data_IF_267288498641
#
_entry.id   IF_267288498641
#
_cell.length_a   1.000
_cell.length_b   1.000
_cell.length_c   1.000
_cell.angle_alpha   90.00
_cell.angle_beta   90.00
_cell.angle_gamma   90.00
#
_symmetry.space_group_name_H-M   'P 1'
#
loop_
_entity.id
_entity.type
_entity.pdbx_description
1 polymer ?
#
# COMPACT_ATOMS: atom_id res chain seq x y z
N UNK A 1 20.78 6.12 62.93
CA UNK A 1 21.57 7.08 61.69
C UNK A 1 22.18 5.97 60.67
N UNK A 2 22.61 4.76 60.37
CA UNK A 2 22.58 3.89 59.42
C UNK A 2 22.00 3.56 58.68
N UNK A 3 20.75 2.96 59.23
CA UNK A 3 19.59 2.90 58.65
C UNK A 3 18.98 3.67 57.35
N UNK A 4 19.41 4.51 57.83
CA UNK A 4 18.18 6.04 57.17
C UNK A 4 19.39 6.37 55.91
N UNK A 5 20.66 5.91 55.83
CA UNK A 5 22.06 5.74 55.07
C UNK A 5 21.76 4.68 53.68
N UNK A 6 21.22 3.73 54.61
CA UNK A 6 20.93 2.57 53.72
C UNK A 6 19.17 2.44 53.17
N UNK A 7 18.29 3.30 53.53
CA UNK A 7 17.16 3.30 52.70
C UNK A 7 17.64 4.91 51.54
N UNK A 8 18.35 5.34 51.90
CA UNK A 8 18.58 6.36 50.55
C UNK A 8 19.58 5.85 49.85
N UNK A 9 20.58 4.99 49.95
CA UNK A 9 21.61 4.36 49.06
C UNK A 9 20.67 3.18 48.02
N UNK A 10 19.63 2.66 48.84
CA UNK A 10 18.63 1.68 48.09
C UNK A 10 18.16 2.54 47.32
N UNK A 11 17.39 3.66 47.83
CA UNK A 11 16.53 4.21 46.92
C UNK A 11 17.50 4.58 45.71
N UNK A 12 18.34 5.38 45.63
CA UNK A 12 19.12 5.66 44.49
C UNK A 12 20.07 5.07 43.66
N UNK A 13 20.23 3.61 44.03
CA UNK A 13 20.42 2.36 43.27
C UNK A 13 19.26 2.02 42.21
N UNK A 14 17.52 2.20 43.19
CA UNK A 14 16.37 1.69 42.67
C UNK A 14 16.48 2.94 41.37
N UNK A 15 16.67 4.03 41.93
CA UNK A 15 15.94 4.93 40.69
C UNK A 15 17.02 5.22 39.38
N UNK A 16 18.50 4.73 39.69
CA UNK A 16 19.59 4.69 38.62
C UNK A 16 19.17 3.17 37.62
N UNK A 17 18.75 2.16 38.30
CA UNK A 17 18.58 1.00 37.74
C UNK A 17 17.21 0.78 36.67
N UNK A 18 15.96 2.25 37.26
CA UNK A 18 15.03 2.13 36.39
C UNK A 18 15.26 3.01 35.45
N UNK A 19 16.03 4.03 35.71
CA UNK A 19 16.60 4.79 34.85
C UNK A 19 17.46 4.58 33.86
N UNK A 20 18.33 3.43 33.86
CA UNK A 20 19.08 2.41 33.21
C UNK A 20 18.28 1.91 32.56
N UNK A 21 17.70 0.91 32.80
CA UNK A 21 16.60 0.07 32.30
C UNK A 21 15.42 0.88 31.45
N UNK A 22 14.86 2.33 31.83
CA UNK A 22 14.29 2.97 30.56
C UNK A 22 15.75 3.43 29.30
N UNK A 23 16.61 4.07 29.85
CA UNK A 23 17.70 4.37 28.74
C UNK A 23 17.92 3.51 27.54
N UNK A 24 17.81 1.48 28.33
CA UNK A 24 18.16 0.74 27.73
C UNK A 24 17.50 0.32 26.75
N UNK A 25 16.08 0.67 27.00
CA UNK A 25 15.20 0.66 26.52
C UNK A 25 14.51 1.81 25.28
N UNK A 26 15.18 2.82 25.55
CA UNK A 26 14.67 4.19 24.57
C UNK A 26 15.70 4.32 23.50
N UNK A 27 17.20 3.59 23.27
CA UNK A 27 18.13 3.61 21.77
C UNK A 27 17.09 2.97 20.83
N UNK A 28 15.85 3.57 20.22
CA UNK A 28 15.59 3.61 18.88
C UNK A 28 17.08 2.33 18.49
N UNK A 29 16.52 1.00 17.78
CA UNK A 29 17.74 0.57 16.98
C UNK A 29 17.80 1.12 15.94
N UNK A 30 18.64 1.80 15.49
CA UNK A 30 19.28 1.99 14.27
C UNK A 30 19.51 0.77 13.20
N UNK A 31 19.24 0.88 12.24
CA UNK A 31 18.95 -0.13 11.10
C UNK A 31 20.13 -0.40 10.44
N UNK A 32 21.35 -1.09 10.30
CA UNK A 32 22.32 -1.79 9.87
C UNK A 32 22.37 -2.53 8.38
N UNK A 33 23.78 -2.26 7.60
CA UNK A 33 24.11 -3.42 6.88
C UNK A 33 24.68 -4.82 7.68
N UNK A 34 23.82 -5.88 7.49
CA UNK A 34 24.37 -6.97 7.68
C UNK A 34 23.29 -7.29 8.43
N UNK A 35 22.19 -6.71 8.89
CA UNK A 35 21.11 -6.82 9.96
C UNK A 35 20.29 -8.16 9.34
N UNK A 36 20.09 -9.21 10.05
CA UNK A 36 19.36 -10.07 9.77
C UNK A 36 17.19 -9.96 10.52
N UNK A 37 16.53 -10.31 9.64
CA UNK A 37 15.09 -10.06 9.81
C UNK A 37 14.07 -11.18 9.02
N UNK A 38 12.76 -10.97 9.40
CA UNK A 38 11.92 -11.81 8.47
C UNK A 38 11.29 -10.83 8.24
N UNK A 39 9.93 -11.36 6.90
CA UNK A 39 9.37 -10.76 6.33
C UNK A 39 8.15 -11.09 6.11
N UNK A 40 6.17 -10.62 6.03
CA UNK A 40 5.62 -11.89 5.84
C UNK A 40 4.99 -11.11 4.57
N UNK A 41 3.87 -12.52 3.65
CA UNK A 41 3.60 -12.27 3.28
C UNK A 41 2.41 -13.32 2.88
N UNK A 42 1.21 -13.56 1.95
CA UNK A 42 0.61 -14.23 0.90
C UNK A 42 1.08 -14.69 0.35
N UNK A 43 1.39 -16.21 -0.34
CA UNK A 43 1.97 -16.68 -1.66
C UNK A 43 0.93 -17.79 -2.13
N UNK A 44 -0.12 -17.81 -1.42
CA UNK A 44 -1.03 -19.16 -1.54
C UNK A 44 -2.19 -19.12 -0.79
N UNK A 45 -3.29 -18.56 -0.68
CA UNK A 45 -4.34 -18.69 -0.17
C UNK A 45 -4.74 -16.97 0.52
N UNK A 46 -4.77 -17.45 2.15
CA UNK A 46 -4.87 -16.56 2.50
C UNK A 46 -3.88 -16.68 4.13
N UNK A 47 -3.36 -17.67 3.52
CA UNK A 47 -1.86 -17.95 4.89
C UNK A 47 -0.63 -17.03 4.95
N UNK A 48 -0.33 -16.53 5.80
CA UNK A 48 0.84 -15.75 5.87
C UNK A 48 1.88 -17.17 6.30
N UNK A 49 2.85 -16.19 5.20
CA UNK A 49 4.21 -17.03 4.88
C UNK A 49 5.16 -16.16 5.38
N UNK A 50 6.07 -16.68 5.59
CA UNK A 50 7.51 -15.89 6.32
C UNK A 50 8.84 -16.00 5.51
N UNK A 51 9.38 -14.93 5.07
CA UNK A 51 11.09 -15.38 4.58
C UNK A 51 11.91 -14.52 5.45
N UNK A 52 12.71 -14.75 4.94
CA UNK A 52 14.72 -14.10 5.86
C UNK A 52 14.73 -13.18 4.80
N UNK A 53 14.96 -12.08 5.94
CA UNK A 53 16.07 -10.87 4.84
C UNK A 53 17.35 -10.53 5.17
N UNK A 54 18.12 -10.01 4.67
CA UNK A 54 19.41 -9.59 5.23
C UNK A 54 19.45 -7.95 4.43
N UNK A 55 19.83 -6.64 5.38
CA UNK A 55 20.11 -5.37 5.29
C UNK A 55 21.42 -5.77 4.43
N UNK A 56 21.51 -5.49 2.73
CA UNK A 56 22.84 -5.35 2.28
C UNK A 56 23.46 -3.91 1.68
N UNK A 57 22.18 -2.96 2.03
CA UNK A 57 22.61 -1.75 2.11
C UNK A 57 21.83 -0.35 2.30
N UNK A 58 22.09 0.47 2.66
CA UNK A 58 21.09 1.55 3.28
C UNK A 58 21.49 3.00 2.56
N UNK A 59 20.42 3.18 1.62
CA UNK A 59 20.12 3.94 0.38
C UNK A 59 19.75 5.33 0.48
N UNK A 60 20.29 6.19 1.32
CA UNK A 60 20.42 7.76 1.40
C UNK A 60 20.59 8.95 0.24
N UNK A 61 20.17 9.14 -0.49
CA UNK A 61 20.84 9.73 -1.98
C UNK A 61 19.22 11.03 -1.93
N UNK A 62 20.03 12.13 -1.90
CA UNK A 62 19.00 13.02 -2.30
C UNK A 62 18.48 13.08 -3.31
N UNK A 63 17.29 12.65 -3.96
CA UNK A 63 16.67 12.85 -5.00
C UNK A 63 15.60 10.89 -5.10
N UNK A 64 16.28 10.16 -4.52
CA UNK A 64 15.81 8.88 -4.26
C UNK A 64 15.13 8.59 -2.95
N UNK A 65 14.00 7.84 -3.05
CA UNK A 65 13.38 7.56 -1.43
C UNK A 65 14.10 6.85 -0.78
N UNK A 66 14.83 7.13 0.54
CA UNK A 66 14.90 6.34 1.56
C UNK A 66 14.74 4.92 1.53
N UNK A 67 15.80 4.05 1.27
CA UNK A 67 15.22 3.00 1.31
C UNK A 67 16.34 2.02 1.94
N UNK A 68 15.73 0.71 2.47
CA UNK A 68 17.15 -0.44 2.43
C UNK A 68 16.68 -1.00 1.43
N UNK A 69 18.19 -1.41 1.07
CA UNK A 69 18.35 -2.44 0.07
C UNK A 69 18.46 -4.17 0.56
N UNK A 70 18.00 -4.80 0.22
CA UNK A 70 17.62 -6.13 0.86
C UNK A 70 17.76 -7.21 0.10
N UNK A 71 18.31 -8.13 0.83
CA UNK A 71 18.61 -9.80 0.06
C UNK A 71 17.80 -10.24 0.80
N UNK A 72 16.54 -11.27 -0.23
CA UNK A 72 15.77 -12.45 0.84
C UNK A 72 15.65 -13.69 0.19
N UNK A 73 15.88 -14.75 1.22
CA UNK A 73 15.40 -15.89 1.06
C UNK A 73 14.41 -16.87 1.86
N UNK A 74 14.69 -17.82 1.61
CA UNK A 74 13.52 -18.89 2.46
C UNK A 74 13.11 -19.86 1.44
N UNK A 75 12.18 -20.42 2.43
CA UNK A 75 10.97 -21.45 1.53
C UNK A 75 9.60 -20.84 0.73
N UNK A 76 8.83 -19.57 1.08
CA UNK A 76 8.37 -18.86 0.37
C UNK A 76 8.70 -18.20 -0.79
N UNK A 77 10.28 -17.57 -0.80
CA UNK A 77 10.95 -17.39 -1.80
C UNK A 77 11.01 -17.99 -2.68
N UNK A 78 11.95 -19.19 -2.53
CA UNK A 78 12.16 -20.47 -3.39
C UNK A 78 11.02 -20.74 -4.05
N UNK A 79 9.74 -20.73 -3.26
CA UNK A 79 8.82 -21.29 -4.12
C UNK A 79 8.08 -20.19 -5.29
N UNK A 80 8.08 -18.77 -4.44
CA UNK A 80 7.45 -17.32 -5.68
C UNK A 80 8.87 -16.99 -6.52
N UNK A 81 10.03 -18.02 -6.41
CA UNK A 81 11.38 -17.76 -7.63
C UNK A 81 11.79 -16.42 -7.24
N UNK A 82 11.30 -15.15 -5.98
CA UNK A 82 12.31 -14.27 -5.71
C UNK A 82 10.82 -13.35 -5.13
N UNK A 83 11.01 -12.04 -4.85
CA UNK A 83 9.89 -10.93 -4.59
C UNK A 83 9.23 -11.10 -6.24
N UNK A 84 7.81 -11.12 -5.36
CA UNK A 84 7.12 -10.55 -6.93
C UNK A 84 6.17 -9.80 -6.79
N UNK A 85 5.62 -9.47 -7.67
CA UNK A 85 4.12 -8.57 -7.80
C UNK A 85 3.21 -8.67 -6.95
N UNK A 86 2.90 -8.02 -5.99
CA UNK A 86 1.70 -8.15 -4.99
C UNK A 86 2.35 -8.75 -4.10
N UNK A 87 3.59 -8.75 -3.68
CA UNK A 87 4.32 -8.49 -2.24
C UNK A 87 4.45 -7.13 -1.96
N UNK A 88 4.39 -6.44 -2.60
CA UNK A 88 4.00 -5.12 -1.98
C UNK A 88 3.88 -4.37 -0.80
N UNK A 89 4.41 -3.73 -0.07
CA UNK A 89 4.29 -3.97 1.54
C UNK A 89 4.03 -5.31 2.53
N UNK A 90 4.28 -6.03 2.16
CA UNK A 90 4.99 -6.71 2.94
C UNK A 90 5.90 -6.12 4.13
N UNK A 91 5.66 -6.19 5.42
CA UNK A 91 5.90 -5.79 6.51
C UNK A 91 7.45 -7.10 6.55
N UNK A 92 8.09 -5.95 7.32
CA UNK A 92 9.85 -6.52 7.04
C UNK A 92 10.19 -6.18 8.80
N UNK A 93 10.93 -7.17 9.87
CA UNK A 93 10.75 -7.27 11.21
C UNK A 93 12.41 -7.38 11.19
N UNK A 94 13.14 -6.43 12.10
CA UNK A 94 14.72 -6.36 12.69
C UNK A 94 14.56 -6.82 14.54
N UNK A 95 15.06 -8.02 14.75
CA UNK A 95 14.67 -8.28 16.14
C UNK A 95 13.36 -7.52 16.73
N UNK A 96 11.89 -8.28 15.92
CA UNK A 96 10.66 -7.82 16.32
C UNK A 96 10.47 -6.93 15.98
N UNK A 97 10.92 -5.51 15.87
CA UNK A 97 10.52 -4.47 15.57
C UNK A 97 10.63 -4.23 13.98
N UNK A 98 9.36 -3.76 13.23
CA UNK A 98 8.86 -3.62 12.23
C UNK A 98 9.81 -2.20 11.75
N UNK A 99 10.52 -2.63 10.38
CA UNK A 99 11.63 -1.59 10.18
C UNK A 99 11.24 -0.96 9.05
N UNK A 100 10.40 -1.57 8.02
CA UNK A 100 9.57 -0.89 6.74
C UNK A 100 8.67 -1.99 6.04
N UNK A 101 8.86 -1.94 4.87
CA UNK A 101 8.05 -3.10 3.75
C UNK A 101 8.76 -2.99 2.54
N UNK A 102 8.48 -4.25 2.25
CA UNK A 102 8.90 -4.53 0.83
C UNK A 102 8.00 -3.88 -0.04
N UNK A 103 8.83 -2.81 -1.12
CA UNK A 103 8.23 -2.07 -2.21
C UNK A 103 8.83 -2.17 -3.27
N UNK A 104 9.85 -2.59 -4.19
CA UNK A 104 10.38 -2.56 -5.14
C UNK A 104 11.11 -4.20 -5.37
N UNK A 105 11.58 -4.56 -6.43
CA UNK A 105 12.44 -5.18 -7.18
C UNK A 105 12.63 -5.13 -8.51
N UNK A 106 13.88 -5.71 -9.04
CA UNK A 106 14.28 -5.03 -10.57
C UNK A 106 14.22 -6.00 -11.00
N UNK A 107 13.60 -5.55 -12.72
CA UNK A 107 13.16 -6.47 -14.35
C UNK A 107 14.69 -6.88 -14.62
N UNK A 108 14.75 -8.07 -15.01
CA UNK A 108 15.84 -8.77 -15.02
C UNK A 108 17.00 -8.71 -14.72
N UNK A 109 16.90 -8.55 -13.18
CA UNK A 109 18.15 -8.56 -12.32
C UNK A 109 17.55 -9.98 -11.21
N UNK A 110 18.66 -10.14 -10.24
CA UNK A 110 18.37 -10.95 -9.34
C UNK A 110 16.98 -10.51 -8.42
N UNK A 111 16.19 -11.70 -8.57
CA UNK A 111 14.78 -11.54 -7.93
C UNK A 111 14.94 -11.84 -6.58
N UNK A 112 15.90 -12.00 -5.92
CA UNK A 112 16.09 -12.13 -4.00
C UNK A 112 16.46 -10.64 -3.80
N UNK A 113 16.96 -9.36 -4.99
CA UNK A 113 16.89 -8.46 -4.41
C UNK A 113 16.01 -7.51 -4.29
N UNK A 114 15.55 -6.28 -3.69
CA UNK A 114 14.93 -5.97 -3.59
C UNK A 114 15.11 -4.31 -2.84
N UNK A 115 13.68 -3.71 -2.53
CA UNK A 115 13.65 -2.17 -1.90
C UNK A 115 12.87 -2.36 -0.71
N UNK A 116 13.69 -1.98 0.49
CA UNK A 116 12.36 -2.01 1.94
C UNK A 116 12.20 -0.66 2.03
N UNK A 117 10.88 0.04 1.60
CA UNK A 117 10.64 1.48 2.41
C UNK A 117 10.26 1.42 3.49
N UNK A 118 11.63 2.50 4.63
CA UNK A 118 11.12 2.56 6.06
C UNK A 118 10.15 2.46 6.44
N UNK A 119 9.64 2.23 7.75
CA UNK A 119 8.36 2.44 8.50
C UNK A 119 8.05 3.91 8.60
N UNK A 120 9.10 4.50 9.06
CA UNK A 120 8.98 6.07 9.64
C UNK A 120 8.83 6.96 8.23
N UNK A 121 8.88 7.01 7.25
CA UNK A 121 8.71 6.93 5.84
C UNK A 121 7.20 7.03 5.58
N UNK A 122 6.72 5.74 5.96
CA UNK A 122 5.50 5.16 5.41
C UNK A 122 4.41 5.69 6.26
N UNK A 123 4.95 5.65 7.86
CA UNK A 123 3.81 6.86 8.64
C UNK A 123 3.81 8.23 8.88
N UNK A 124 4.51 8.69 7.75
CA UNK A 124 4.42 9.85 7.40
C UNK A 124 3.37 10.30 6.42
N UNK A 125 2.35 9.50 5.88
CA UNK A 125 1.15 9.78 5.25
C UNK A 125 0.08 10.12 6.15
N UNK A 126 0.31 9.15 7.48
CA UNK A 126 -1.00 10.23 8.44
C UNK A 126 -0.91 11.73 8.81
N UNK A 127 0.24 12.62 8.43
CA UNK A 127 0.57 13.71 8.67
C UNK A 127 0.02 14.67 7.44
N UNK A 128 -0.05 13.78 6.46
CA UNK A 128 -0.97 14.36 5.14
C UNK A 128 -2.67 14.35 5.41
N UNK A 129 -2.59 12.80 5.72
CA UNK A 129 -3.90 13.16 5.90
C UNK A 129 -4.52 14.24 7.11
N UNK A 130 -3.59 14.36 8.10
CA UNK A 130 -4.29 15.18 9.23
C UNK A 130 -4.37 16.61 8.95
N UNK A 131 -3.50 17.00 7.55
CA UNK A 131 -3.25 18.35 7.07
C UNK A 131 -4.08 18.37 5.90
N UNK A 132 -4.81 17.60 5.45
CA UNK A 132 -5.80 16.83 3.73
C UNK A 132 -6.80 18.55 3.84
N UNK A 133 -6.56 18.96 2.53
CA UNK A 133 -7.16 20.34 2.71
C UNK A 133 -8.28 19.84 2.66
N UNK A 134 -9.60 20.28 3.48
CA UNK A 134 -10.95 19.76 3.47
C UNK A 134 -11.27 21.07 2.17
N UNK A 135 -12.09 19.78 1.62
CA UNK A 135 -13.07 20.23 0.38
C UNK A 135 -14.20 21.35 1.12
N UNK A 136 -13.41 22.48 1.18
CA UNK A 136 -15.36 23.68 1.09
C UNK A 136 -16.50 23.58 -0.24
N UNK A 137 -17.29 23.20 0.03
CA UNK A 137 -18.01 23.43 -0.96
C UNK A 137 -18.37 24.59 -1.28
N UNK A 138 -18.37 25.49 -2.31
CA UNK A 138 -19.22 26.55 -2.72
C UNK A 138 -20.52 26.78 -2.42
N UNK A 139 -20.64 27.72 -1.78
CA UNK A 139 -22.12 28.53 -1.29
C UNK A 139 -22.74 28.68 -2.68
N UNK A 140 -21.92 29.26 -3.65
CA UNK A 140 -22.66 29.62 -5.26
C UNK A 140 -21.12 28.91 -5.70
N UNK A 141 -21.42 28.54 -6.92
CA UNK A 141 -20.66 27.98 -8.11
C UNK A 141 -20.00 29.10 -8.95
N UNK A 142 -18.41 29.30 -8.90
CA UNK A 142 -17.87 30.40 -9.01
C UNK A 142 -17.18 29.79 -11.01
N UNK A 143 -17.54 30.87 -11.78
CA UNK A 143 -17.32 30.45 -13.22
C UNK A 143 -15.77 31.29 -13.18
N UNK A 144 -14.59 30.63 -13.69
CA UNK A 144 -13.09 31.10 -14.58
C UNK A 144 -13.04 30.42 -15.68
N UNK A 145 -12.86 30.88 -16.48
CA UNK A 145 -12.52 30.47 -17.98
C UNK A 145 -13.58 29.91 -18.25
N UNK A 146 -14.40 29.74 -18.21
CA UNK A 146 -15.53 29.27 -18.44
C UNK A 146 -15.57 27.74 -18.19
N UNK A 147 -14.86 27.74 -16.50
CA UNK A 147 -15.24 26.29 -16.24
C UNK A 147 -16.39 26.96 -14.93
N UNK A 148 -16.85 25.74 -14.43
CA UNK A 148 -17.74 25.93 -13.69
C UNK A 148 -17.25 24.83 -12.31
N UNK A 149 -16.63 25.88 -10.89
CA UNK A 149 -16.03 25.51 -9.71
C UNK A 149 -17.39 25.35 -8.57
N UNK A 150 -17.49 24.18 -8.37
CA UNK A 150 -18.36 24.12 -7.55
C UNK A 150 -18.02 23.71 -5.75
N UNK A 151 -16.65 23.45 -5.63
CA UNK A 151 -15.59 23.61 -4.30
C UNK A 151 -14.42 24.37 -4.41
N UNK A 152 -13.72 24.44 -3.31
CA UNK A 152 -12.18 25.23 -3.23
C UNK A 152 -11.85 23.82 -2.59
N UNK A 153 -10.53 23.57 -2.43
CA UNK A 153 -9.20 22.95 -1.50
C UNK A 153 -8.01 23.70 -1.60
N UNK A 154 -7.29 24.03 -0.65
CA UNK A 154 -6.04 24.40 -1.00
C UNK A 154 -4.98 23.59 -0.12
N UNK A 155 -4.21 23.08 -1.57
CA UNK A 155 -3.22 21.62 -1.88
C UNK A 155 -1.99 22.80 -1.26
N UNK A 156 -1.11 21.71 -0.47
CA UNK A 156 0.40 21.97 -0.45
C UNK A 156 0.97 21.51 -1.44
N UNK A 157 1.26 22.61 -2.31
CA UNK A 157 2.16 22.20 -3.44
C UNK A 157 3.66 22.46 -3.19
N UNK A 158 4.28 21.31 -2.73
CA UNK A 158 5.80 21.54 -2.89
C UNK A 158 6.37 20.07 -2.44
N UNK A 159 5.77 19.41 -3.16
CA UNK A 159 7.06 18.09 -3.94
C UNK A 159 7.39 18.21 -5.40
N UNK A 160 8.79 18.73 -5.72
CA UNK A 160 8.98 19.15 -6.91
C UNK A 160 10.46 17.90 -6.87
N UNK A 161 10.83 17.26 -8.01
CA UNK A 161 12.30 16.79 -8.24
C UNK A 161 12.41 15.66 -7.51
N UNK A 162 11.69 14.13 -7.60
CA UNK A 162 11.80 12.98 -7.04
C UNK A 162 12.12 12.37 -8.46
N UNK A 163 13.28 11.36 -8.86
CA UNK A 163 13.36 10.87 -9.75
C UNK A 163 12.67 9.32 -9.29
N UNK A 164 11.20 8.84 -9.93
CA UNK A 164 10.37 7.58 -9.42
C UNK A 164 11.06 6.53 -10.39
N UNK A 165 12.10 5.56 -10.18
CA UNK A 165 11.93 4.65 -9.97
C UNK A 165 10.10 3.83 -10.17
N UNK A 166 9.60 3.86 -11.04
CA UNK A 166 8.08 3.40 -10.92
C UNK A 166 7.93 2.09 -10.47
N UNK A 167 7.66 1.83 -8.92
CA UNK A 167 7.55 0.19 -8.91
C UNK A 167 6.40 -0.33 -9.88
N UNK A 168 6.91 -1.48 -10.01
CA UNK A 168 5.82 -2.15 -11.09
C UNK A 168 4.89 -2.80 -9.89
N UNK A 169 3.45 -2.11 -10.66
CA UNK A 169 2.35 -2.03 -9.67
C UNK A 169 1.64 -2.54 -10.70
N UNK A 170 1.24 -4.28 -10.43
CA UNK A 170 0.15 -5.04 -11.39
C UNK A 170 -1.02 -4.84 -10.95
N UNK A 171 -2.00 -4.64 -11.94
CA UNK A 171 -3.35 -4.21 -11.98
C UNK A 171 -3.77 -5.39 -12.57
N UNK A 172 -5.09 -6.03 -11.70
CA UNK A 172 -6.33 -6.57 -12.05
C UNK A 172 -7.37 -6.32 -12.56
N UNK A 173 -7.69 -6.67 -13.60
CA UNK A 173 -9.73 -6.08 -14.32
C UNK A 173 -10.42 -7.26 -14.30
N UNK A 174 -11.76 -7.03 -14.37
CA UNK A 174 -12.77 -7.89 -14.76
C UNK A 174 -13.93 -7.67 -15.74
N UNK A 175 -14.71 -7.63 -16.76
CA UNK A 175 -15.79 -7.27 -17.36
C UNK A 175 -15.10 -6.45 -18.10
N UNK A 176 -14.20 -5.65 -18.23
CA UNK A 176 -13.58 -5.12 -19.34
C UNK A 176 -13.33 -6.47 -20.54
N UNK A 177 -13.89 -5.70 -21.72
CA UNK A 177 -13.81 -6.34 -23.30
C UNK A 177 -13.62 -5.53 -24.54
N UNK A 178 -13.58 -5.81 -25.64
CA UNK A 178 -13.66 -5.11 -27.06
C UNK A 178 -12.10 -4.09 -26.76
N UNK A 179 -12.72 -2.99 -27.42
CA UNK A 179 -11.71 -1.57 -27.24
C UNK A 179 -10.97 -1.08 -26.17
N UNK A 180 -11.75 -0.78 -25.10
CA UNK A 180 -11.79 -0.85 -23.72
C UNK A 180 -10.74 -1.37 -23.13
N UNK A 181 -10.65 -2.71 -23.06
CA UNK A 181 -9.84 -3.60 -22.49
C UNK A 181 -8.01 -3.72 -23.29
N UNK A 182 -8.61 -3.08 -24.87
CA UNK A 182 -7.21 -3.09 -25.71
C UNK A 182 -6.74 -1.51 -25.28
N UNK A 183 -7.53 -0.55 -24.78
CA UNK A 183 -6.71 0.60 -24.15
C UNK A 183 -5.99 0.42 -22.54
N UNK A 184 -6.70 -0.20 -22.12
CA UNK A 184 -6.45 -0.53 -20.49
C UNK A 184 -5.38 -1.32 -20.67
N UNK A 185 -5.09 -2.49 -21.40
CA UNK A 185 -3.55 -3.44 -21.57
C UNK A 185 -2.20 -2.03 -22.41
N UNK A 186 -2.14 -1.09 -22.92
CA UNK A 186 -1.88 -0.48 -23.38
C UNK A 186 -1.00 0.28 -22.47
N UNK A 187 -2.16 1.24 -21.66
CA UNK A 187 -1.42 1.97 -20.48
C UNK A 187 -1.04 1.33 -18.90
N UNK A 188 -1.62 0.43 -19.30
CA UNK A 188 -1.11 -0.41 -17.60
C UNK A 188 -0.84 -1.94 -18.04
N UNK A 189 -0.03 -2.51 -17.16
CA UNK A 189 0.24 -4.22 -17.02
C UNK A 189 -0.65 -4.37 -16.11
N UNK A 190 -1.46 -5.68 -17.05
CA UNK A 190 -2.89 -6.28 -16.56
C UNK A 190 -3.06 -7.50 -16.64
N UNK A 191 -3.78 -8.04 -14.88
CA UNK A 191 -3.83 -9.17 -15.41
C UNK A 191 -5.86 -9.44 -15.30
N UNK A 192 -6.24 -10.21 -16.18
CA UNK A 192 -7.53 -9.98 -16.97
C UNK A 192 -8.29 -11.70 -16.31
N UNK A 193 -9.46 -11.23 -16.28
CA UNK A 193 -10.78 -12.45 -15.41
C UNK A 193 -10.12 -12.93 -13.89
N UNK A 194 -9.53 -12.42 -13.01
CA UNK A 194 -9.09 -12.69 -11.77
C UNK A 194 -10.36 -12.79 -10.83
N UNK A 195 -11.66 -13.45 -11.03
CA UNK A 195 -12.63 -13.18 -9.69
C UNK A 195 -12.58 -14.63 -9.25
N UNK A 196 -13.05 -14.77 -8.08
CA UNK A 196 -13.91 -15.64 -6.97
C UNK A 196 -15.11 -15.37 -6.84
N UNK A 197 -15.91 -15.54 -6.80
CA UNK A 197 -17.35 -15.32 -5.91
C UNK A 197 -17.57 -15.82 -4.72
N UNK A 198 -16.44 -16.62 -4.41
CA UNK A 198 -16.15 -17.46 -3.05
C UNK A 198 -15.62 -16.17 -1.90
N UNK A 199 -16.60 -16.74 -0.16
CA UNK A 199 -16.22 -15.86 0.43
C UNK A 199 -14.96 -16.96 0.90
N UNK A 200 -13.87 -16.00 0.93
CA UNK A 200 -12.61 -16.87 1.21
C UNK A 200 -12.34 -16.20 2.85
N UNK A 201 -11.95 -16.95 3.87
CA UNK A 201 -11.45 -16.23 5.22
C UNK A 201 -10.34 -15.26 4.67
N UNK A 202 -10.64 -13.95 4.69
CA UNK A 202 -9.45 -13.15 4.98
C UNK A 202 -9.83 -12.45 6.53
N UNK A 203 -8.26 -12.28 7.03
CA UNK A 203 -8.19 -11.46 8.36
C UNK A 203 -7.24 -10.32 8.21
N UNK A 204 -7.59 -9.25 8.79
CA UNK A 204 -6.68 -8.07 8.79
C UNK A 204 -5.78 -8.42 9.66
N UNK A 205 -4.37 -8.76 9.02
CA UNK A 205 -3.18 -9.30 9.98
C UNK A 205 -1.70 -8.42 8.49
N UNK A 206 -0.62 -7.96 9.58
CA UNK A 206 0.36 -7.83 8.22
C UNK A 206 0.85 -8.69 7.74
N UNK A 207 1.06 -8.91 6.43
CA UNK A 207 1.33 -9.57 5.58
C UNK A 207 -0.10 -10.02 4.91
N UNK A 208 -1.29 -9.93 5.07
CA UNK A 208 -1.89 -10.38 4.46
C UNK A 208 -2.73 -9.69 3.04
N UNK A 209 -2.85 -10.01 2.41
CA UNK A 209 -3.10 -9.62 0.90
C UNK A 209 -4.79 -8.46 1.12
N UNK A 210 -4.18 -7.42 0.04
CA UNK A 210 -5.19 -6.12 0.24
C UNK A 210 -4.80 -5.37 -0.97
N UNK A 211 -6.06 -5.00 -1.72
CA UNK A 211 -6.11 -4.46 -2.55
C UNK A 211 -6.83 -2.62 -2.75
N UNK A 212 -5.84 -1.96 -3.42
CA UNK A 212 -6.87 -0.60 -3.87
C UNK A 212 -7.90 -0.72 -4.94
N UNK A 213 -8.76 -0.78 -4.95
CA UNK A 213 -10.11 -0.75 -5.77
C UNK A 213 -10.13 0.63 -6.27
N UNK A 214 -10.12 0.97 -7.55
CA UNK A 214 -10.66 1.94 -8.49
C UNK A 214 -11.72 1.72 -8.72
N UNK A 215 -12.46 0.51 -9.14
CA UNK A 215 -14.17 0.20 -9.79
C UNK A 215 -14.44 -1.37 -9.18
N UNK A 216 -16.10 -0.92 -9.13
CA UNK A 216 -16.23 -2.23 -8.48
C UNK A 216 -17.80 -2.41 -9.15
N UNK A 217 -18.19 -3.86 -9.53
CA UNK A 217 -19.40 -3.69 -10.18
C UNK A 217 -19.29 -5.12 -11.56
N UNK A 218 -20.29 -4.23 -12.29
CA UNK A 218 -20.22 -5.15 -13.75
C UNK A 218 -18.76 -4.98 -14.49
N UNK A 219 -17.74 -3.77 -14.03
CA UNK A 219 -16.11 -4.19 -14.11
C UNK A 219 -15.84 -3.42 -12.94
N UNK A 220 -14.72 -4.59 -12.98
CA UNK A 220 -13.53 -4.21 -11.40
C UNK A 220 -12.24 -4.01 -11.94
N UNK A 221 -11.42 -3.10 -11.53
CA UNK A 221 -10.20 -2.42 -11.61
C UNK A 221 -9.67 -2.31 -10.25
N UNK A 222 -8.41 -2.89 -10.16
CA UNK A 222 -7.84 -2.32 -8.59
C UNK A 222 -6.06 -3.10 -9.00
N UNK A 223 -5.06 -2.52 -7.61
CA UNK A 223 -4.03 -3.06 -7.95
C UNK A 223 -4.06 -3.72 -6.40
N UNK A 224 -3.02 -5.52 -6.46
CA UNK A 224 -2.94 -5.96 -5.93
C UNK A 224 -2.15 -5.72 -4.73
N UNK A 225 -1.82 -5.78 -3.32
CA UNK A 225 -0.99 -5.50 -2.73
C UNK A 225 -0.35 -6.17 -1.21
N UNK A 226 -0.32 -6.22 -0.24
CA UNK A 226 -0.18 -6.83 0.97
C UNK A 226 0.29 -5.17 2.01
N UNK A 227 -0.86 -6.11 3.48
CA UNK A 227 -0.39 -5.04 4.44
C UNK A 227 0.07 -4.83 5.54
N UNK A 228 0.96 -3.91 5.28
CA UNK A 228 2.34 -3.55 6.00
C UNK A 228 2.11 -3.57 7.68
N UNK A 229 1.00 -2.68 8.10
CA UNK A 229 0.76 -2.21 9.56
C UNK A 229 -0.89 -1.82 9.97
N UNK A 230 -0.96 -1.98 10.92
CA UNK A 230 -1.98 -2.01 11.94
C UNK A 230 -2.13 -1.09 12.87
N UNK A 231 -2.27 -0.25 13.38
CA UNK A 231 -2.68 0.85 14.39
C UNK A 231 -4.53 1.21 14.66
N UNK A 232 -4.79 0.31 15.23
CA UNK A 232 -6.25 0.73 15.24
C UNK A 232 -7.25 0.18 14.10
N UNK A 233 -7.61 1.10 13.56
CA UNK A 233 -8.49 1.01 12.42
C UNK A 233 -7.43 1.80 11.15
N UNK A 234 -6.21 2.02 11.61
CA UNK A 234 -5.83 2.45 10.71
C UNK A 234 -4.54 1.46 9.99
N UNK A 235 -4.08 1.22 8.71
CA UNK A 235 -3.49 0.45 7.89
C UNK A 235 -2.24 1.36 7.23
N UNK A 236 -1.34 1.15 6.89
CA UNK A 236 -0.13 1.46 6.07
C UNK A 236 -0.03 0.19 5.21
N UNK A 237 -0.12 0.13 3.84
CA UNK A 237 0.30 -0.56 2.78
C UNK A 237 1.11 -0.55 1.60
N UNK A 238 1.43 -1.49 0.93
CA UNK A 238 2.21 -1.00 -0.48
C UNK A 238 3.82 -0.97 -0.17
N UNK A 239 4.24 0.22 0.32
CA UNK A 239 5.12 0.69 0.91
C UNK A 239 6.01 1.36 -0.87
N UNK A 240 4.97 1.66 -1.56
CA UNK A 240 5.30 2.36 -2.53
C UNK A 240 3.34 2.95 -3.08
N UNK A 241 3.62 4.35 -3.99
CA UNK A 241 2.40 4.54 -4.34
C UNK A 241 1.55 3.69 -5.37
N UNK A 242 0.32 3.33 -5.40
CA UNK A 242 -0.59 2.70 -6.40
C UNK A 242 -0.62 3.80 -7.45
N UNK A 243 -1.20 4.69 -7.57
CA UNK A 243 -1.49 5.52 -8.40
C UNK A 243 -0.61 6.90 -8.34
N UNK A 244 -0.36 7.00 -7.40
CA UNK A 244 0.85 8.59 -6.80
C UNK A 244 -0.08 9.41 -7.31
N UNK A 245 -1.93 9.21 -6.87
CA UNK A 245 -2.69 10.37 -6.46
C UNK A 245 -2.67 11.45 -5.26
N UNK A 246 -2.17 11.24 -4.31
CA UNK A 246 -2.31 12.19 -2.93
C UNK A 246 -3.39 12.15 -2.50
N UNK A 247 -4.24 12.50 -2.44
CA UNK A 247 -5.40 12.57 -1.40
C UNK A 247 -6.50 11.38 -2.34
N UNK A 248 -6.91 10.39 -2.20
CA UNK A 248 -7.80 9.73 -2.75
C UNK A 248 -8.81 9.39 -1.74
N UNK A 249 -9.83 8.80 -2.23
CA UNK A 249 -11.05 7.92 -1.75
C UNK A 249 -11.43 6.47 -1.98
N UNK A 250 -10.47 5.93 -2.40
CA UNK A 250 -10.35 4.63 -3.25
C UNK A 250 -11.11 3.86 -2.11
N UNK A 251 -11.20 2.43 -2.76
CA UNK A 251 -12.08 1.40 -2.01
C UNK A 251 -10.66 0.33 -1.18
N UNK A 252 -10.08 -0.01 -0.43
CA UNK A 252 -9.45 -0.71 0.71
C UNK A 252 -10.43 -2.01 -0.01
N UNK A 253 -9.42 -2.99 -0.26
CA UNK A 253 -10.55 -4.38 -0.65
C UNK A 253 -9.48 -4.84 0.06
N UNK A 254 -10.30 -6.83 0.56
CA UNK A 254 -9.66 -7.60 0.51
C UNK A 254 -9.37 -9.05 -0.48
N UNK A 255 -8.08 -9.28 -0.62
CA UNK A 255 -8.06 -10.14 -1.71
C UNK A 255 -7.22 -11.44 -1.15
N UNK A 256 -7.14 -12.36 -2.39
CA UNK A 256 -6.71 -13.90 -2.14
C UNK A 256 -6.30 -14.24 -3.27
N UNK A 257 -5.11 -14.85 -2.63
CA UNK A 257 -3.60 -15.18 -3.65
C UNK A 257 -4.30 -16.36 -4.33
N UNK A 258 -4.49 -17.10 -5.51
CA UNK A 258 -4.68 -18.78 -5.98
C UNK A 258 -3.41 -18.79 -5.73
N UNK A 259 -2.43 -18.66 -6.36
CA UNK A 259 -1.04 -18.62 -7.03
C UNK A 259 0.24 -17.65 -6.88
N UNK A 260 1.26 -18.10 -7.03
CA UNK A 260 2.46 -17.44 -7.09
C UNK A 260 3.05 -17.96 -8.57
N UNK A 261 3.27 -17.17 -9.77
CA UNK A 261 3.49 -17.62 -10.75
C UNK A 261 5.28 -17.18 -10.56
N UNK A 262 6.33 -18.26 -11.26
CA UNK A 262 7.74 -18.11 -11.15
C UNK A 262 7.85 -17.30 -12.94
N UNK A 263 8.54 -16.49 -12.42
CA UNK A 263 8.69 -16.10 -13.95
C UNK A 263 10.12 -15.69 -14.02
N UNK A 264 11.29 -15.62 -15.32
CA UNK A 264 12.44 -15.17 -15.84
C UNK A 264 12.27 -13.61 -15.75
N UNK A 265 11.94 -12.87 -15.61
CA UNK A 265 11.06 -11.61 -16.04
C UNK A 265 11.15 -11.00 -14.77
N UNK A 266 9.92 -11.24 -14.23
CA UNK A 266 9.40 -11.01 -12.57
C UNK A 266 8.07 -11.55 -11.81
N UNK A 267 8.59 -12.42 -11.01
CA UNK A 267 7.40 -13.21 -10.43
C UNK A 267 6.20 -12.41 -9.90
N UNK A 268 5.07 -13.23 -10.45
CA UNK A 268 3.69 -12.01 -9.91
C UNK A 268 2.49 -13.30 -9.29
N UNK A 269 1.97 -12.48 -8.02
CA UNK A 269 0.18 -13.70 -7.69
C UNK A 269 -0.63 -12.96 -9.09
N UNK A 270 -1.11 -14.45 -8.94
CA UNK A 270 -2.46 -14.27 -9.14
C UNK A 270 -3.77 -14.19 -8.16
N UNK A 271 -4.01 -13.49 -8.20
CA UNK A 271 -5.34 -13.31 -7.21
C UNK A 271 -6.58 -12.35 -7.73
N UNK A 272 -7.48 -12.59 -6.54
CA UNK A 272 -8.86 -12.17 -6.81
C UNK A 272 -9.13 -10.90 -6.10
N UNK A 273 -9.24 -9.86 -6.06
CA UNK A 273 -10.53 -8.86 -5.63
C UNK A 273 -11.30 -9.51 -5.31
N UNK A 274 -11.74 -9.31 -3.90
CA UNK A 274 -12.66 -10.01 -2.77
C UNK A 274 -14.01 -8.98 -2.37
N UNK A 275 -13.88 -8.13 -1.23
CA UNK A 275 -14.78 -7.70 -0.72
C UNK A 275 -13.97 -6.44 -0.34
N UNK A 276 -15.22 -5.51 -0.41
CA UNK A 276 -14.61 -4.04 0.41
C UNK A 276 -14.24 -3.85 1.81
N UNK A 277 -13.50 -3.30 2.87
CA UNK A 277 -13.07 -3.80 3.77
C UNK A 277 -12.79 -2.11 4.69
N UNK A 278 -12.87 -1.19 3.92
CA UNK A 278 -12.11 -0.38 4.12
C UNK A 278 -12.13 1.09 3.09
N UNK A 279 -11.58 2.30 3.43
CA UNK A 279 -11.25 3.07 2.50
C UNK A 279 -9.40 3.76 2.28
N UNK A 280 -8.63 4.07 1.50
CA UNK A 280 -7.58 5.11 1.09
C UNK A 280 -8.31 5.76 1.06
N UNK A 281 -7.52 6.80 1.48
CA UNK A 281 -7.12 7.89 2.31
C UNK A 281 -5.91 8.74 1.08
N UNK A 282 -4.70 8.10 1.49
CA UNK A 282 -3.54 8.69 0.95
C UNK A 282 -2.93 7.57 -0.43
N UNK A 283 -2.66 8.18 -1.56
CA UNK A 283 -1.54 7.16 -2.02
C UNK A 283 -0.59 8.34 -2.57
N UNK A 284 0.70 8.12 -2.19
CA UNK A 284 2.11 8.42 -2.50
C UNK A 284 2.76 7.57 -2.29
N UNK A 285 4.39 8.47 -2.91
CA UNK A 285 5.65 7.74 -2.59
C UNK A 285 5.96 6.81 -1.81
N UNK A 286 5.50 6.79 -0.26
CA UNK A 286 5.72 5.98 0.64
C UNK A 286 5.09 4.58 0.64
N UNK A 287 3.67 4.77 -0.07
CA UNK A 287 2.47 3.79 0.32
C UNK A 287 1.43 4.46 0.12
N UNK A 288 0.46 3.42 1.02
CA UNK A 288 -0.69 4.22 0.63
C UNK A 288 -1.15 4.05 2.40
N UNK A 289 -1.97 5.04 2.88
CA UNK A 289 -2.64 5.32 4.15
C UNK A 289 -4.34 4.74 4.04
N UNK A 290 -4.76 4.30 4.92
CA UNK A 290 -6.11 3.47 4.42
C UNK A 290 -6.97 3.38 6.05
N UNK A 291 -8.56 3.61 6.12
CA UNK A 291 -8.90 3.16 6.78
C UNK A 291 -9.35 2.45 6.83
N UNK A 292 -9.14 0.67 7.65
CA UNK A 292 -10.80 -0.09 7.90
C UNK A 292 -11.84 0.46 8.26
N UNK A 293 -12.89 -0.83 7.98
CA UNK A 293 -14.56 -0.37 8.60
C UNK A 293 -15.23 0.60 7.54
N UNK A 294 -14.60 1.74 7.08
CA UNK A 294 -15.02 2.87 6.71
C UNK A 294 -14.61 3.08 5.35
N UNK A 295 -16.04 2.41 4.19
CA UNK A 295 -15.91 2.61 2.99
C UNK A 295 -16.16 4.01 2.28
N UNK A 296 -15.17 4.45 0.90
CA UNK A 296 -15.23 5.84 0.65
C UNK A 296 -16.92 5.62 -0.34
N UNK A 297 -16.56 7.19 -0.42
CA UNK A 297 -18.30 8.14 -0.75
C UNK A 297 -18.04 6.96 -2.47
N UNK A 298 -19.30 6.81 -3.40
CA UNK A 298 -19.37 6.58 -4.49
C UNK A 298 -19.93 7.05 -5.27
N UNK A 299 -19.91 7.48 -6.39
CA UNK A 299 -20.98 7.88 -7.52
C UNK A 299 -20.82 6.51 -8.90
N UNK A 300 -22.28 6.26 -8.57
CA UNK A 300 -22.59 4.79 -9.31
C UNK A 300 -22.89 5.05 -10.77
N UNK A 301 -22.66 4.44 -11.82
CA UNK A 301 -23.06 4.83 -12.91
C UNK A 301 -23.66 3.23 -13.54
N UNK A 302 -25.21 3.78 -13.44
CA UNK A 302 -26.17 2.68 -14.33
C UNK A 302 -26.20 3.17 -15.88
N UNK A 303 -25.82 2.27 -16.43
CA UNK A 303 -26.16 2.13 -17.88
C UNK A 303 -27.05 0.72 -18.17
N UNK A 304 -28.29 1.46 -19.27
CA UNK A 304 -29.02 0.48 -19.67
C UNK A 304 -28.71 0.53 -21.18
N UNK A 305 -28.73 -0.83 -21.79
CA UNK A 305 -28.32 -0.84 -23.20
C UNK A 305 -29.20 -1.37 -23.82
N UNK A 306 -30.52 -0.85 -24.61
CA UNK A 306 -30.91 -1.42 -25.70
C UNK A 306 -30.83 -2.12 -27.41
N UNK A 307 -30.08 -3.06 -26.95
CA UNK A 307 -29.83 -3.47 -28.46
C UNK A 307 -29.57 -5.14 -28.68
N UNK A 308 -30.58 -5.46 -29.17
CA UNK A 308 -31.08 -6.96 -29.14
C UNK A 308 -31.29 -7.76 -27.78
N UNK A 309 -32.08 -6.86 -26.75
CA UNK A 309 -32.08 -7.30 -25.56
C UNK A 309 -32.06 -5.77 -24.57
N UNK A 310 -32.43 -6.14 -23.29
CA UNK A 310 -32.35 -5.11 -22.27
C UNK A 310 -31.18 -5.71 -21.47
N UNK A 311 -29.89 -5.15 -21.50
CA UNK A 311 -28.65 -5.40 -20.44
C UNK A 311 -28.51 -4.07 -20.38
N UNK A 312 -28.39 -4.25 -18.33
CA UNK A 312 -28.17 -3.26 -17.56
C UNK A 312 -26.70 -3.98 -17.34
N UNK A 313 -25.79 -2.20 -16.77
CA UNK A 313 -24.65 -2.85 -16.60
C UNK A 313 -24.08 -1.38 -14.81
N UNK A 314 -24.09 -2.08 -13.94
CA UNK A 314 -23.41 -0.78 -13.20
C UNK A 314 -22.17 -0.85 -12.57
N UNK A 315 -21.64 -0.11 -12.25
CA UNK A 315 -20.02 0.56 -11.96
C UNK A 315 -20.14 1.63 -10.66
N UNK A 316 -19.68 1.03 -9.92
CA UNK A 316 -19.60 2.14 -8.31
C UNK A 316 -18.04 2.42 -8.52
N UNK A 317 -18.01 3.90 -8.67
CA UNK A 317 -16.35 4.56 -8.87
C UNK A 317 -16.63 5.65 -7.50
N UNK A 318 -14.79 5.48 -6.81
CA UNK A 318 -15.08 6.30 -5.82
C UNK A 318 -14.72 7.75 -6.05
N UNK A 319 -15.66 8.69 -5.16
CA UNK A 319 -15.03 9.86 -5.47
C UNK A 319 -13.71 10.70 -4.94
N UNK A 320 -12.99 10.22 -6.49
CA UNK A 320 -11.71 10.98 -6.54
C UNK A 320 -11.80 11.86 -7.46
N UNK A 321 -11.95 13.14 -7.17
CA UNK A 321 -11.44 14.03 -8.18
C UNK A 321 -10.52 13.96 -9.33
N UNK A 322 -9.36 13.39 -9.00
CA UNK A 322 -8.51 13.24 -9.75
C UNK A 322 -8.26 11.76 -10.74
N UNK A 323 -9.09 11.04 -10.34
CA UNK A 323 -9.11 9.88 -11.03
C UNK A 323 -9.71 9.85 -12.41
N UNK A 324 -11.60 10.91 -12.01
CA UNK A 324 -11.93 11.17 -12.95
C UNK A 324 -11.08 11.96 -14.32
N UNK A 325 -10.25 12.89 -13.73
CA UNK A 325 -9.94 13.89 -14.54
C UNK A 325 -8.36 13.56 -15.19
N UNK A 326 -8.00 12.52 -14.71
CA UNK A 326 -6.71 11.56 -15.52
C UNK A 326 -6.79 10.59 -16.42
N UNK A 327 -7.95 10.51 -16.20
CA UNK A 327 -8.60 9.23 -17.88
C UNK A 327 -9.94 9.77 -18.19
N UNK A 328 -10.69 10.76 -17.87
CA UNK A 328 -11.76 11.29 -18.61
C UNK A 328 -11.19 12.10 -20.04
N UNK A 329 -10.00 13.26 -19.74
CA UNK A 329 -9.26 14.16 -20.70
C UNK A 329 -8.80 13.44 -22.47
N UNK A 330 -8.66 11.91 -21.90
CA UNK A 330 -8.17 11.53 -22.87
C UNK A 330 -8.88 10.80 -23.77
N UNK A 331 -10.67 10.69 -24.10
CA UNK A 331 -11.69 11.05 -24.52
C UNK A 331 -11.83 11.68 -25.72
#
# INVERSE_FOLDING_TARGET
MLAKLWEVILKRLTIFFVALFLLMNSCAYAVQVGDFGIAKTTIKGSEISTFNVEIIGIIDNPGLYPSYLVKVWGPAIDFTGGIAEGMSGSPVYINGKLIGAISATFQNADPHIGLVTPIEAMRTLWSYEKSSPKISKLEKPVVLDNKVFTAVSKIPTDEKGVLIERPCVLYYEKGFTGRVLSMLKKEMPLVSNVSSETAHQWKAEPGASIAVQFARGSVELGAVGTLTEIDGDKVLAFGHPATDAGNVDYFLSSAYTYYTIKSQVLPFKVASIISPIGKVVQDRTYGIAAYLGTLPSTTTIDVNVNSNGEHSFFVQLPESEDMLLKYASKV
#
